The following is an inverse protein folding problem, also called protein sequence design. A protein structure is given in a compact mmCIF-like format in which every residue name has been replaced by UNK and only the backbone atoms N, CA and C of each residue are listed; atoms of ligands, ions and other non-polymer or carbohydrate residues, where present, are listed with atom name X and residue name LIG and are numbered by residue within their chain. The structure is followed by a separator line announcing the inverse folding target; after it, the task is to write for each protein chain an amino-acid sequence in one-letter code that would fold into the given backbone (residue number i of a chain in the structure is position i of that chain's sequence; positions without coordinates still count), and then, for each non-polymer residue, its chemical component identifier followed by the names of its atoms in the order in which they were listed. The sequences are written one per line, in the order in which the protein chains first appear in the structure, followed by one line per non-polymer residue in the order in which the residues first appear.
data_IF_250192813311
#
_entry.id   IF_250192813311
#
_cell.length_a   1.000
_cell.length_b   1.000
_cell.length_c   1.000
_cell.angle_alpha   90.00
_cell.angle_beta   90.00
_cell.angle_gamma   90.00
#
_symmetry.space_group_name_H-M   'P 1'
#
loop_
_entity.id
_entity.type
_entity.pdbx_description
1 polymer ?
#
# COMPACT_ATOMS: atom_id res chain seq x y z
N UNK A 1 5.33 3.97 9.11
CA UNK A 1 4.95 4.80 9.47
C UNK A 1 3.87 5.87 8.65
N UNK A 2 4.12 5.69 7.05
CA UNK A 2 3.44 6.57 6.74
C UNK A 2 1.70 6.26 6.71
N UNK A 3 1.25 5.07 6.69
CA UNK A 3 0.32 4.47 7.06
C UNK A 3 -0.40 5.23 8.69
N UNK A 4 -0.17 5.09 9.15
CA UNK A 4 -0.27 5.66 10.87
C UNK A 4 0.15 7.06 10.72
N UNK A 5 0.71 7.60 10.12
CA UNK A 5 0.54 9.18 10.27
C UNK A 5 -0.24 9.98 9.53
N UNK A 6 -0.82 9.02 8.55
CA UNK A 6 -1.80 9.39 7.39
C UNK A 6 -3.55 9.14 8.14
N UNK A 7 -3.44 8.01 8.81
CA UNK A 7 -4.61 7.76 10.06
C UNK A 7 -5.23 8.78 11.07
N UNK A 8 -3.71 9.57 11.54
CA UNK A 8 -3.80 10.42 12.65
C UNK A 8 -4.40 11.79 11.84
N UNK A 9 -3.29 12.02 10.30
CA UNK A 9 -3.73 13.19 9.77
C UNK A 9 -5.47 13.50 9.28
N UNK A 10 -5.88 12.10 8.94
CA UNK A 10 -7.32 12.28 8.53
C UNK A 10 -7.93 11.86 9.86
N UNK A 11 -7.80 11.96 11.26
CA UNK A 11 -8.22 11.72 12.12
C UNK A 11 -9.55 10.59 12.47
N UNK A 12 -8.76 9.48 12.02
CA UNK A 12 -9.74 8.31 11.95
C UNK A 12 -8.49 7.49 12.80
N UNK A 13 -8.73 6.48 13.55
CA UNK A 13 -8.18 5.83 14.69
C UNK A 13 -8.31 4.57 13.97
N UNK A 14 -8.92 3.73 13.40
CA UNK A 14 -9.02 2.85 12.69
C UNK A 14 -9.57 2.84 11.40
N UNK A 15 -8.79 2.14 10.48
CA UNK A 15 -8.52 2.55 8.78
C UNK A 15 -8.24 1.66 8.39
N UNK A 16 -8.73 1.17 7.06
CA UNK A 16 -7.63 0.58 5.64
C UNK A 16 -7.24 1.71 5.00
N UNK A 17 -5.47 2.17 5.29
CA UNK A 17 -4.54 3.00 4.61
C UNK A 17 -4.21 2.79 3.49
N UNK A 18 -4.64 3.69 2.12
CA UNK A 18 -4.14 3.27 0.73
C UNK A 18 -3.48 4.58 0.73
N UNK A 19 -2.06 4.19 0.29
CA UNK A 19 -0.95 5.29 -0.02
C UNK A 19 -1.05 5.41 -1.32
N UNK A 20 -1.62 6.10 -2.09
CA UNK A 20 -1.01 6.26 -3.20
C UNK A 20 0.00 7.09 -4.40
N UNK A 21 0.85 6.71 -4.18
CA UNK A 21 2.21 7.72 -4.60
C UNK A 21 2.88 7.84 -5.87
N UNK A 22 3.47 8.20 -6.33
CA UNK A 22 4.05 8.49 -7.68
C UNK A 22 4.68 7.15 -8.35
N UNK A 23 5.52 6.54 -7.82
CA UNK A 23 5.96 5.42 -8.58
C UNK A 23 5.67 3.99 -7.38
N UNK A 24 4.93 4.27 -6.32
CA UNK A 24 4.60 3.19 -5.80
C UNK A 24 3.04 3.01 -4.98
N UNK A 25 2.34 2.18 -4.30
CA UNK A 25 0.88 2.23 -3.65
C UNK A 25 1.43 1.40 -2.74
N UNK A 26 1.02 1.84 -1.64
CA UNK A 26 1.18 0.72 -0.60
C UNK A 26 -0.56 0.57 0.54
N UNK A 27 -0.61 -0.19 0.87
CA UNK A 27 -1.76 -0.60 1.63
C UNK A 27 -1.45 -0.85 3.06
N UNK A 28 -2.17 -0.86 4.21
CA UNK A 28 -1.96 -1.27 5.47
C UNK A 28 -3.25 -0.98 6.32
N UNK A 29 -3.68 -1.64 6.99
CA UNK A 29 -4.69 -1.55 8.23
C UNK A 29 -4.41 -0.85 9.14
N UNK A 30 -4.35 -0.02 10.04
CA UNK A 30 -4.27 0.76 10.94
C UNK A 30 -5.20 0.69 12.19
N UNK A 31 -5.02 0.41 13.37
CA UNK A 31 -6.00 -0.01 14.45
C UNK A 31 -4.84 0.65 15.84
N UNK A 32 -5.85 1.85 16.20
CA UNK A 32 -5.12 2.26 17.41
C UNK A 32 -4.15 3.46 17.47
N UNK A 33 -3.46 3.73 16.31
CA UNK A 33 -2.30 4.00 16.28
C UNK A 33 -0.93 2.94 15.68
N UNK A 34 -1.28 1.89 15.61
CA UNK A 34 -0.32 0.28 14.92
C UNK A 34 -0.94 0.01 13.71
N UNK A 35 -0.06 0.31 12.79
CA UNK A 35 -0.37 -0.81 11.66
C UNK A 35 0.36 -2.06 11.68
N UNK A 36 -0.71 -2.88 11.13
CA UNK A 36 -1.09 -4.33 11.80
C UNK A 36 -0.19 -4.59 10.29
N UNK A 37 0.75 -6.02 11.04
CA UNK A 37 2.25 -6.15 10.31
C UNK A 37 1.75 -6.78 8.77
N UNK A 38 0.83 -8.24 9.19
CA UNK A 38 0.00 -8.93 8.34
C UNK A 38 -0.94 -8.43 7.27
N UNK A 39 -0.85 -7.12 6.91
CA UNK A 39 -2.44 -6.42 6.07
C UNK A 39 -1.51 -5.76 5.09
N UNK A 40 0.20 -5.46 5.42
CA UNK A 40 1.23 -4.68 4.89
C UNK A 40 1.20 -5.40 3.51
N UNK A 41 0.99 -4.42 2.23
CA UNK A 41 0.65 -4.86 0.77
C UNK A 41 1.70 -3.49 0.37
N UNK A 42 3.01 -3.84 -1.06
CA UNK A 42 3.49 -3.23 -1.77
C UNK A 42 3.29 -3.62 -3.03
N UNK A 43 2.54 -2.21 -3.70
CA UNK A 43 2.34 -2.52 -5.48
C UNK A 43 3.77 -1.61 -5.73
N UNK A 44 4.15 -1.97 -6.99
CA UNK A 44 5.28 -1.44 -7.99
C UNK A 44 4.53 -0.34 -8.89
N UNK A 45 3.74 0.23 -8.77
CA UNK A 45 2.42 1.24 -9.37
C UNK A 45 2.22 2.52 -8.92
N UNK A 46 2.01 3.19 -9.56
CA UNK A 46 1.52 4.40 -8.60
C UNK A 46 1.38 5.26 -10.09
N UNK A 47 0.93 6.62 -9.90
CA UNK A 47 0.31 8.04 -10.94
C UNK A 47 1.80 8.23 -11.88
N UNK A 48 2.71 7.64 -11.87
CA UNK A 48 3.57 7.47 -12.47
C UNK A 48 3.20 6.44 -13.86
N UNK A 49 2.77 5.82 -13.64
CA UNK A 49 2.62 4.22 -14.74
C UNK A 49 1.09 5.03 -15.25
N UNK A 50 0.26 5.32 -14.59
CA UNK A 50 -0.88 5.76 -14.88
C UNK A 50 -0.66 6.71 -16.24
N UNK A 51 0.36 7.79 -15.64
CA UNK A 51 0.82 9.01 -16.70
C UNK A 51 1.69 8.37 -18.08
N UNK A 52 2.06 6.80 -18.10
CA UNK A 52 2.91 6.43 -19.10
C UNK A 52 1.64 5.70 -19.55
N UNK A 53 1.06 4.61 -19.42
CA UNK A 53 -0.07 4.62 -19.85
C UNK A 53 -1.11 5.37 -20.47
N UNK A 54 -1.58 6.47 -20.00
CA UNK A 54 -1.94 7.56 -20.65
C UNK A 54 -1.14 7.95 -21.76
N UNK A 55 0.04 8.63 -21.76
CA UNK A 55 0.96 8.59 -23.42
C UNK A 55 0.94 7.32 -23.87
N UNK A 56 0.95 6.41 -23.59
CA UNK A 56 1.20 5.85 -24.38
C UNK A 56 -0.35 5.38 -25.40
N UNK A 57 -1.83 5.40 -24.21
CA UNK A 57 -2.46 5.82 -25.18
C UNK A 57 -3.32 7.18 -26.23
N UNK A 58 -2.32 8.49 -25.88
CA UNK A 58 -2.23 9.86 -26.38
C UNK A 58 -1.74 9.06 -27.85
N UNK A 59 -0.58 8.61 -27.94
CA UNK A 59 0.19 8.16 -29.15
C UNK A 59 -0.42 7.57 -30.29
N UNK A 60 -1.53 6.07 -29.82
CA UNK A 60 -2.48 5.65 -30.79
C UNK A 60 -3.53 6.42 -31.25
N UNK A 61 -4.26 7.76 -29.77
CA UNK A 61 -5.04 8.60 -30.81
C UNK A 61 -4.28 9.86 -31.31
N UNK A 62 -3.07 9.46 -32.01
CA UNK A 62 -2.78 10.67 -33.16
C UNK A 62 -2.34 11.71 -32.15
N UNK A 63 -1.39 11.45 -31.20
CA UNK A 63 -0.45 12.88 -30.06
C UNK A 63 0.01 13.76 -30.49
N UNK A 64 -0.20 14.83 -30.83
CA UNK A 64 0.30 15.52 -31.87
C UNK A 64 1.63 16.53 -31.80
N UNK A 65 2.45 15.94 -30.04
CA UNK A 65 3.57 16.55 -30.08
C UNK A 65 4.26 15.02 -30.00
N UNK A 66 5.27 14.93 -31.12
CA UNK A 66 5.29 13.59 -31.92
C UNK A 66 6.88 13.39 -31.25
N UNK A 67 7.47 14.29 -30.87
CA UNK A 67 9.24 14.69 -30.07
C UNK A 67 8.80 14.63 -28.74
N UNK A 68 7.67 14.06 -28.03
CA UNK A 68 7.83 14.15 -26.95
C UNK A 68 8.42 12.79 -25.80
N UNK A 69 9.08 13.63 -25.26
CA UNK A 69 9.81 11.91 -24.67
C UNK A 69 9.67 11.81 -23.28
N UNK A 70 9.48 10.94 -22.44
CA UNK A 70 9.49 10.53 -21.28
C UNK A 70 10.51 11.06 -20.21
N UNK A 71 11.96 11.04 -20.98
CA UNK A 71 13.01 10.95 -20.59
C UNK A 71 13.44 12.25 -19.91
N UNK A 72 12.47 13.25 -20.84
CA UNK A 72 13.22 14.52 -20.78
C UNK A 72 12.17 15.15 -19.83
N UNK A 73 12.87 15.96 -18.74
CA UNK A 73 12.00 16.22 -17.54
C UNK A 73 10.76 17.06 -18.12
N UNK A 74 11.21 18.24 -19.25
CA UNK A 74 10.06 18.84 -19.41
C UNK A 74 9.11 18.10 -19.92
N UNK A 75 8.79 17.20 -20.95
CA UNK A 75 8.25 16.60 -21.52
C UNK A 75 7.37 15.72 -20.05
N UNK A 76 8.32 14.66 -19.42
CA UNK A 76 7.60 14.36 -18.54
C UNK A 76 6.71 15.30 -17.50
N UNK A 77 6.95 16.65 -17.26
CA UNK A 77 5.92 17.38 -16.25
C UNK A 77 4.99 17.88 -17.09
N UNK A 78 5.13 17.80 -18.42
CA UNK A 78 4.10 18.04 -19.38
C UNK A 78 2.79 17.24 -19.55
N UNK A 79 3.39 15.81 -19.17
CA UNK A 79 2.53 14.19 -19.49
C UNK A 79 1.75 14.35 -17.97
N UNK A 80 2.63 14.70 -17.07
CA UNK A 80 2.02 14.83 -15.42
C UNK A 80 0.56 15.91 -15.63
N UNK A 81 1.19 17.02 -16.02
CA UNK A 81 -0.02 17.79 -16.27
C UNK A 81 -0.78 17.28 -16.67
N UNK A 82 -0.43 16.71 -18.17
CA UNK A 82 -1.96 16.30 -19.05
C UNK A 82 -2.94 15.24 -18.39
N UNK A 83 -2.16 14.59 -17.58
CA UNK A 83 -3.14 13.36 -16.90
C UNK A 83 -3.74 13.73 -15.63
N UNK A 84 -3.20 14.64 -14.62
CA UNK A 84 -4.09 15.41 -14.05
C UNK A 84 -4.74 16.51 -14.53
N UNK A 85 -5.21 16.83 -15.36
CA UNK A 85 -5.87 18.06 -15.90
C UNK A 85 -7.47 16.92 -16.83
N UNK A 86 -6.86 16.40 -17.52
CA UNK A 86 -7.74 15.24 -18.25
C UNK A 86 -8.37 14.07 -17.86
N UNK A 87 -7.69 13.22 -16.86
CA UNK A 87 -8.64 11.86 -16.42
C UNK A 87 -8.63 12.12 -15.15
N UNK A 88 -10.00 11.36 -15.36
CA UNK A 88 -11.08 10.75 -14.24
C UNK A 88 -11.87 9.59 -14.66
N UNK A 89 -12.27 8.50 -13.59
CA UNK A 89 -12.99 8.00 -13.60
C UNK A 89 -14.34 8.27 -13.19
N UNK A 90 -15.48 9.40 -13.63
CA UNK A 90 -16.36 9.61 -14.26
C UNK A 90 -17.02 9.13 -15.43
N UNK A 91 -17.95 8.53 -15.14
CA UNK A 91 -18.86 7.29 -16.10
C UNK A 91 -20.04 8.59 -16.92
N UNK A 92 -20.23 9.76 -16.57
CA UNK A 92 -20.91 10.71 -16.83
C UNK A 92 -20.07 11.96 -17.80
N UNK A 93 -18.94 11.58 -17.21
CA UNK A 93 -18.38 12.28 -18.75
C UNK A 93 -17.74 11.66 -19.91
N UNK A 94 -18.25 11.70 -21.18
CA UNK A 94 -18.22 11.13 -22.68
C UNK A 94 -18.11 11.56 -23.57
N UNK A 95 -17.88 11.00 -24.91
CA UNK A 95 -17.52 11.55 -26.07
C UNK A 95 -16.06 12.08 -26.04
N UNK A 96 -15.50 12.52 -27.74
CA UNK A 96 -14.12 13.20 -27.82
C UNK A 96 -14.53 15.03 -27.56
N UNK A 97 -13.61 15.26 -26.67
CA UNK A 97 -13.70 16.57 -26.42
C UNK A 97 -12.06 17.49 -26.70
N UNK A 98 -12.18 18.16 -27.44
CA UNK A 98 -10.78 18.74 -28.15
C UNK A 98 -10.40 19.88 -26.73
N UNK A 99 -8.62 19.83 -27.02
CA UNK A 99 -8.47 20.27 -25.65
C UNK A 99 -7.21 21.50 -26.46
N UNK A 100 -6.31 22.07 -25.89
CA UNK A 100 -5.28 22.84 -26.11
C UNK A 100 -4.31 22.81 -25.29
N UNK A 101 -2.51 22.37 -25.68
CA UNK A 101 -1.79 22.66 -24.23
C UNK A 101 -0.29 23.53 -25.44
N UNK A 102 0.45 24.00 -23.96
CA UNK A 102 1.77 24.47 -24.79
C UNK A 102 2.63 23.57 -24.13
N UNK A 103 3.33 23.87 -25.24
CA UNK A 103 5.31 23.00 -25.17
C UNK A 103 5.54 24.66 -24.88
N UNK A 104 7.07 24.90 -24.01
CA UNK A 104 8.05 25.65 -24.39
C UNK A 104 8.88 24.94 -23.24
N UNK A 105 10.35 24.89 -24.67
CA UNK A 105 11.58 24.10 -24.39
C UNK A 105 12.74 25.52 -23.92
N UNK A 106 13.47 25.34 -23.22
CA UNK A 106 14.63 26.77 -23.29
C UNK A 106 15.44 26.49 -24.82
N UNK A 107 15.33 27.71 -25.25
CA UNK A 107 16.33 28.17 -25.99
C UNK A 107 15.64 27.83 -28.03
N UNK A 108 14.14 27.45 -27.77
CA UNK A 108 12.90 27.17 -28.41
C UNK A 108 11.75 27.91 -28.70
N UNK A 109 10.60 28.40 -29.29
CA UNK A 109 9.90 28.68 -29.45
C UNK A 109 8.49 28.42 -28.95
N UNK A 110 7.55 28.49 -27.79
CA UNK A 110 6.83 27.78 -27.79
C UNK A 110 5.88 26.95 -28.94
N UNK A 111 5.12 26.24 -28.65
CA UNK A 111 4.22 25.44 -29.44
C UNK A 111 3.15 25.24 -29.11
N UNK A 112 2.16 25.62 -29.42
CA UNK A 112 0.74 25.41 -29.16
C UNK A 112 0.40 24.07 -30.02
N UNK A 113 -0.29 23.29 -29.12
CA UNK A 113 -0.83 22.18 -29.77
C UNK A 113 -2.29 21.53 -29.47
N UNK A 114 -3.36 21.23 -30.55
CA UNK A 114 -4.36 20.61 -30.16
C UNK A 114 -4.46 19.10 -30.35
N UNK A 115 -5.17 18.69 -29.50
CA UNK A 115 -5.58 16.88 -29.40
C UNK A 115 -7.03 17.13 -29.04
N UNK A 116 -7.63 15.91 -29.60
CA UNK A 116 -8.85 15.37 -29.16
C UNK A 116 -8.89 14.11 -28.10
N UNK A 117 -9.78 14.30 -26.90
CA UNK A 117 -9.50 13.41 -26.01
C UNK A 117 -10.72 12.85 -25.71
N UNK A 118 -10.67 11.43 -25.71
CA UNK A 118 -12.25 10.78 -25.22
C UNK A 118 -11.78 9.64 -24.13
N UNK A 119 -11.83 8.24 -24.33
CA UNK A 119 -12.38 7.57 -23.70
C UNK A 119 -10.72 6.97 -22.89
N UNK A 120 -9.46 7.50 -23.37
CA UNK A 120 -8.25 7.30 -23.09
C UNK A 120 -8.01 8.36 -21.54
N UNK A 121 -8.82 9.04 -21.11
CA UNK A 121 -9.39 9.81 -20.14
C UNK A 121 -9.19 8.84 -18.89
N UNK A 122 -10.46 8.11 -19.11
CA UNK A 122 -10.74 6.85 -17.88
C UNK A 122 -9.99 5.80 -18.28
N UNK A 123 -9.55 5.21 -19.24
CA UNK A 123 -8.85 4.03 -19.70
C UNK A 123 -7.64 3.96 -18.52
N UNK A 124 -6.70 5.24 -18.95
CA UNK A 124 -5.82 5.30 -18.16
C UNK A 124 -5.87 5.22 -16.41
N UNK A 125 -6.49 5.80 -15.76
CA UNK A 125 -6.67 6.02 -14.03
C UNK A 125 -7.23 4.55 -13.59
N UNK A 126 -8.37 3.56 -15.08
CA UNK A 126 -8.54 2.37 -14.79
C UNK A 126 -7.98 1.42 -14.51
N UNK A 127 -6.23 1.78 -14.77
CA UNK A 127 -5.01 0.66 -14.66
C UNK A 127 -4.64 0.38 -12.90
N UNK A 128 -5.65 1.28 -12.12
CA UNK A 128 -5.06 0.87 -11.06
C UNK A 128 -6.77 -0.55 -10.44
N UNK A 129 -7.24 -0.81 -11.38
CA UNK A 129 -8.45 -1.87 -10.74
C UNK A 129 -8.48 -2.90 -12.64
N UNK A 130 -7.61 -2.62 -12.90
CA UNK A 130 -6.46 -3.51 -14.12
C UNK A 130 -5.52 -3.22 -14.44
N UNK A 131 -4.42 -4.03 -13.52
CA UNK A 131 -3.29 -3.97 -13.27
C UNK A 131 -2.32 -4.24 -14.36
N UNK A 132 -3.00 -5.18 -15.20
CA UNK A 132 -2.27 -5.63 -16.37
C UNK A 132 -2.14 -4.82 -17.22
N UNK A 133 -2.70 -3.32 -17.37
CA UNK A 133 -2.33 -2.09 -18.23
C UNK A 133 -1.02 -2.14 -17.73
N UNK A 134 -0.85 -1.90 -16.09
CA UNK A 134 0.47 -1.14 -15.64
C UNK A 134 1.98 -2.40 -16.58
N UNK A 135 2.20 -3.50 -17.03
CA UNK A 135 2.56 -4.02 -17.41
C UNK A 135 3.47 -3.35 -18.74
N UNK A 136 2.61 -2.49 -19.26
CA UNK A 136 3.31 -1.53 -20.48
C UNK A 136 4.23 -0.92 -20.28
N UNK A 137 4.09 -0.46 -18.98
CA UNK A 137 5.29 0.78 -18.12
C UNK A 137 6.72 -0.02 -17.47
N UNK A 138 6.26 -1.57 -17.71
CA UNK A 138 8.03 -2.40 -17.58
C UNK A 138 7.20 -3.56 -16.56
N UNK A 139 8.15 -4.48 -16.31
CA UNK A 139 7.90 -5.40 -15.25
C UNK A 139 7.09 -4.28 -14.13
N UNK A 140 6.28 -5.27 -12.93
CA UNK A 140 5.37 -4.71 -11.94
C UNK A 140 5.10 -5.96 -11.33
N UNK A 141 5.77 -5.87 -9.32
CA UNK A 141 5.34 -6.71 -8.66
C UNK A 141 4.64 -6.38 -7.51
N UNK A 142 3.56 -7.59 -6.59
CA UNK A 142 3.06 -7.15 -5.81
C UNK A 142 4.26 -8.36 -4.50
N UNK A 143 3.91 -7.37 -3.26
CA UNK A 143 4.96 -8.00 -2.20
C UNK A 143 3.97 -7.59 -0.96
N UNK A 144 4.03 -8.52 0.03
CA UNK A 144 3.47 -8.64 1.00
C UNK A 144 4.67 -8.39 2.08
N UNK A 145 4.93 -7.56 3.24
CA UNK A 145 5.67 -7.35 4.09
C UNK A 145 5.41 -8.89 4.98
N UNK A 146 6.96 -9.56 4.66
CA UNK A 146 7.20 -10.66 5.54
C UNK A 146 6.40 -10.38 7.01
N UNK A 147 5.40 -11.36 7.86
CA UNK A 147 5.43 -11.36 9.05
C UNK A 147 7.23 -12.08 9.99
N UNK A 148 7.23 -11.47 10.62
CA UNK A 148 8.71 -11.16 11.17
C UNK A 148 8.43 -12.38 11.42
N UNK A 149 9.62 -13.17 11.26
CA UNK A 149 10.81 -14.39 10.86
C UNK A 149 11.33 -14.09 11.90
N UNK A 150 12.18 -12.98 12.19
CA UNK A 150 13.10 -12.65 12.83
C UNK A 150 14.48 -11.89 12.08
N UNK A 151 15.15 -11.23 12.66
CA UNK A 151 16.28 -11.01 12.12
C UNK A 151 17.44 -11.36 12.74
N UNK A 152 18.17 -12.66 11.55
CA UNK A 152 19.52 -13.48 12.23
C UNK A 152 20.77 -12.53 12.45
N UNK A 153 20.83 -10.52 11.98
CA UNK A 153 22.06 -10.22 12.31
C UNK A 153 21.54 -9.10 13.69
N UNK A 154 20.61 -9.81 14.18
CA UNK A 154 20.16 -9.21 15.07
C UNK A 154 20.41 -10.01 16.49
N UNK A 155 21.42 -9.67 17.04
CA UNK A 155 21.76 -10.99 18.60
C UNK A 155 20.77 -10.46 19.45
N UNK A 156 20.25 -9.44 19.26
CA UNK A 156 19.11 -9.47 20.52
C UNK A 156 17.82 -9.89 19.96
N UNK A 157 17.50 -10.35 18.13
CA UNK A 157 15.92 -10.77 17.56
C UNK A 157 15.58 -11.64 19.09
N UNK A 158 13.82 -11.25 19.02
CA UNK A 158 12.93 -12.43 19.36
C UNK A 158 13.31 -13.95 19.00
N UNK A 159 13.38 -13.84 17.74
CA UNK A 159 13.29 -15.54 17.24
C UNK A 159 14.99 -15.95 17.91
N UNK A 160 16.03 -14.92 17.67
CA UNK A 160 17.37 -15.47 18.21
C UNK A 160 17.65 -16.05 19.53
N UNK A 161 16.64 -15.00 20.28
CA UNK A 161 16.68 -15.15 21.52
C UNK A 161 16.11 -16.40 22.09
N UNK A 162 15.15 -16.48 21.74
CA UNK A 162 13.93 -17.86 21.78
C UNK A 162 15.27 -19.34 21.83
N UNK A 163 15.21 -18.57 20.60
CA UNK A 163 16.26 -20.36 19.91
C UNK A 163 17.34 -20.39 20.54
N UNK A 164 18.41 -19.68 21.08
CA UNK A 164 19.64 -19.26 21.63
C UNK A 164 19.34 -20.08 23.54
N UNK A 165 18.27 -19.42 23.68
CA UNK A 165 17.86 -19.71 25.06
C UNK A 165 17.49 -20.98 24.95
N UNK A 166 16.51 -21.71 23.92
CA UNK A 166 16.26 -23.10 24.25
C UNK A 166 17.58 -24.41 23.91
N UNK A 167 18.77 -23.57 22.94
CA UNK A 167 19.63 -24.70 22.98
C UNK A 167 20.16 -24.67 24.29
N UNK A 168 20.50 -23.56 25.05
CA UNK A 168 21.29 -23.31 26.33
C UNK A 168 20.57 -24.30 27.17
N UNK A 169 18.83 -24.45 27.47
CA UNK A 169 18.39 -25.18 28.28
C UNK A 169 18.44 -26.55 27.82
N UNK A 170 18.76 -27.39 26.28
CA UNK A 170 19.21 -28.56 25.88
C UNK A 170 20.18 -28.51 26.13
N UNK A 171 21.34 -27.73 26.17
CA UNK A 171 22.85 -28.16 26.66
C UNK A 171 23.24 -28.13 28.30
N UNK A 172 22.39 -27.75 29.05
CA UNK A 172 22.46 -27.79 30.00
C UNK A 172 21.69 -28.81 31.11
N UNK A 173 20.39 -29.42 30.10
CA UNK A 173 20.00 -30.98 30.00
C UNK A 173 20.76 -32.23 29.94
N UNK A 174 21.48 -31.69 29.06
CA UNK A 174 22.15 -33.04 28.66
C UNK A 174 23.89 -32.91 29.70
N UNK A 175 23.56 -32.15 30.11
CA UNK A 175 24.76 -32.20 31.01
C UNK A 175 24.40 -33.05 32.04
N UNK A 176 22.93 -33.56 32.41
CA UNK A 176 22.60 -34.20 33.51
C UNK A 176 21.88 -35.23 32.94
N UNK A 177 21.83 -35.80 32.29
CA UNK A 177 21.27 -37.41 32.17
C UNK A 177 21.77 -38.92 30.83
N UNK A 178 22.39 -39.61 31.38
CA UNK A 178 22.29 -40.42 30.31
C UNK A 178 21.07 -41.62 30.17
N UNK A 179 20.10 -41.31 29.50
CA UNK A 179 19.70 -42.45 28.88
C UNK A 179 19.18 -42.56 27.84
N UNK A 180 18.81 -43.71 26.83
CA UNK A 180 18.58 -43.91 25.78
C UNK A 180 17.25 -44.09 25.42
N UNK A 181 16.09 -42.98 24.81
CA UNK A 181 15.27 -44.16 23.79
C UNK A 181 15.01 -42.80 22.94
N UNK A 182 15.47 -43.06 21.60
CA UNK A 182 14.61 -42.35 20.08
C UNK A 182 13.78 -43.25 19.56
N UNK A 183 13.02 -42.58 18.65
CA UNK A 183 11.69 -42.99 17.67
C UNK A 183 10.81 -42.36 18.31
N UNK A 184 9.63 -41.70 17.82
CA UNK A 184 9.59 -40.98 16.32
C UNK A 184 8.70 -40.22 16.34
N UNK A 185 7.86 -39.05 16.01
CA UNK A 185 6.66 -38.06 15.03
C UNK A 185 6.79 -37.22 15.19
N UNK A 186 7.17 -35.80 14.97
CA UNK A 186 6.96 -34.50 14.39
C UNK A 186 7.21 -34.34 13.02
N UNK A 187 5.73 -34.53 11.86
CA UNK A 187 6.17 -34.45 11.03
C UNK A 187 6.05 -33.04 10.22
N UNK A 188 7.39 -33.10 10.26
CA UNK A 188 7.79 -32.19 9.12
C UNK A 188 7.01 -31.08 8.17
N UNK A 189 6.38 -30.31 8.76
CA UNK A 189 5.69 -29.22 7.20
C UNK A 189 6.51 -28.77 6.39
N UNK A 190 7.15 -29.05 5.37
CA UNK A 190 7.96 -28.95 4.37
C UNK A 190 6.79 -27.21 3.86
N UNK A 191 7.46 -26.34 4.14
CA UNK A 191 6.93 -24.98 3.37
C UNK A 191 7.44 -25.18 2.12
N UNK A 192 6.96 -24.49 1.17
CA UNK A 192 7.59 -24.37 -0.25
C UNK A 192 8.30 -22.99 -0.35
N UNK A 193 9.64 -23.82 -1.03
CA UNK A 193 10.36 -22.65 -0.98
C UNK A 193 9.64 -21.28 -1.87
N UNK A 194 9.85 -20.70 -1.32
CA UNK A 194 9.39 -18.92 -1.88
C UNK A 194 10.79 -18.13 -2.12
N UNK A 195 11.04 -18.18 -3.22
CA UNK A 195 12.78 -17.33 -3.29
C UNK A 195 12.39 -15.62 -2.42
N UNK A 196 13.51 -15.95 -1.19
CA UNK A 196 13.60 -14.88 -0.36
C UNK A 196 14.10 -13.89 -0.73
N UNK A 197 13.79 -12.23 -0.84
CA UNK A 197 14.42 -11.49 -0.82
C UNK A 197 15.35 -10.54 0.57
N UNK A 198 16.32 -10.53 0.66
CA UNK A 198 17.50 -10.25 1.60
C UNK A 198 16.68 -9.21 2.94
N UNK A 199 15.16 -8.44 2.34
CA UNK A 199 14.45 -7.73 2.97
C UNK A 199 13.17 -7.32 3.31
N UNK A 200 12.79 -9.33 3.71
CA UNK A 200 11.58 -9.49 4.52
C UNK A 200 10.22 -9.21 4.02
N UNK A 201 10.25 -9.62 2.42
CA UNK A 201 9.35 -9.48 1.87
C UNK A 201 8.68 -10.57 0.62
N UNK A 202 7.50 -10.85 0.91
CA UNK A 202 7.14 -12.33 0.04
C UNK A 202 6.91 -11.83 -0.92
N UNK A 203 7.17 -12.20 -1.92
CA UNK A 203 6.62 -11.96 -3.30
C UNK A 203 5.28 -12.74 -3.61
N UNK A 204 4.49 -12.24 -4.11
CA UNK A 204 3.07 -12.47 -5.02
C UNK A 204 3.02 -12.99 -6.05
N UNK A 205 2.69 -14.03 -7.02
CA UNK A 205 2.94 -14.41 -7.83
C UNK A 205 2.51 -13.13 -9.13
N UNK A 206 0.89 -13.01 -8.05
CA UNK A 206 0.44 -11.89 -9.62
C UNK A 206 0.14 -10.87 -8.77
N UNK A 207 0.25 -10.43 -9.99
CA UNK A 207 0.00 -8.57 -9.65
C UNK A 207 -1.18 -8.25 -9.58
N UNK A 208 -1.49 -7.65 -8.34
CA UNK A 208 -2.56 -7.21 -7.78
C UNK A 208 -3.22 -6.11 -8.52
N UNK A 209 -4.31 -5.83 -8.33
CA UNK A 209 -5.37 -4.51 -8.50
C UNK A 209 -5.10 -4.21 -7.31
N UNK A 210 -5.89 -2.43 -6.88
CA UNK A 210 -5.75 -1.58 -6.43
C UNK A 210 -6.81 -2.01 -5.10
N UNK A 211 -7.74 -2.76 -5.62
CA UNK A 211 -9.28 -3.59 -4.91
C UNK A 211 -9.19 -4.64 -4.42
N UNK A 212 -8.11 -5.65 -5.13
CA UNK A 212 -7.59 -6.83 -4.92
C UNK A 212 -6.63 -6.65 -3.91
N UNK A 213 -5.64 -5.49 -3.98
CA UNK A 213 -4.93 -5.45 -2.68
C UNK A 213 -5.72 -5.14 -1.59
N UNK A 214 -6.76 -4.43 -1.72
CA UNK A 214 -7.23 -3.52 -0.26
C UNK A 214 -7.95 -5.08 0.44
N UNK A 215 -8.68 -5.63 -0.66
CA UNK A 215 -9.44 -7.27 -0.18
C UNK A 215 -8.39 -8.38 0.21
N UNK A 216 -7.30 -8.37 -0.13
CA UNK A 216 -6.31 -9.22 0.74
C UNK A 216 -5.41 -8.78 1.61
N UNK A 217 -5.24 -7.37 1.86
CA UNK A 217 -4.74 -6.76 2.96
C UNK A 217 -5.73 -6.99 4.35
N UNK A 218 -6.95 -6.67 4.48
CA UNK A 218 -8.32 -6.71 5.20
C UNK A 218 -8.38 -8.46 5.62
N UNK A 219 -8.54 -9.17 4.19
CA UNK A 219 -8.34 -10.67 4.78
C UNK A 219 -7.20 -11.20 6.13
N UNK A 220 -6.00 -10.48 5.89
CA UNK A 220 -5.54 -11.44 6.58
C UNK A 220 -5.42 -10.67 8.30
N UNK A 221 -6.45 -10.10 8.84
CA UNK A 221 -7.03 -9.87 9.69
C UNK A 221 -7.35 -11.34 10.53
N UNK A 222 -7.09 -11.04 11.94
CA UNK A 222 -7.21 -12.24 12.50
C UNK A 222 -8.90 -12.52 13.25
N UNK A 223 -9.51 -10.70 12.81
CA UNK A 223 -11.08 -11.12 13.28
C UNK A 223 -11.69 -10.55 12.83
N UNK A 224 -13.07 -10.92 12.55
CA UNK A 224 -14.08 -10.56 11.69
C UNK A 224 -14.80 -8.98 12.03
N UNK A 225 -14.82 -8.82 13.53
CA UNK A 225 -14.88 -7.25 13.42
C UNK A 225 -13.90 -6.83 13.18
N UNK A 226 -12.37 -6.70 12.92
CA UNK A 226 -11.21 -5.59 12.31
C UNK A 226 -11.77 -5.81 10.81
N UNK A 227 -12.21 -6.73 10.47
CA UNK A 227 -12.48 -6.71 8.81
C UNK A 227 -13.68 -6.02 8.67
N UNK A 228 -14.85 -6.52 9.17
CA UNK A 228 -15.54 -4.94 9.00
C UNK A 228 -15.42 -3.62 8.93
N UNK A 229 -14.59 -3.33 10.32
CA UNK A 229 -14.15 -2.11 10.59
C UNK A 229 -13.15 -1.39 9.49
N UNK A 230 -12.28 -2.47 8.79
CA UNK A 230 -11.41 -2.08 7.62
C UNK A 230 -12.12 -1.77 6.44
N UNK A 231 -13.43 -2.54 6.26
CA UNK A 231 -14.29 -2.56 5.24
C UNK A 231 -15.24 -1.16 5.43
N UNK A 232 -15.32 -0.88 6.52
CA UNK A 232 -16.43 0.10 6.79
C UNK A 232 -15.78 1.64 6.11
N UNK A 233 -14.09 2.03 6.39
CA UNK A 233 -13.65 2.82 6.84
C UNK A 233 -11.99 3.02 5.61
N UNK A 234 -11.94 2.97 4.01
CA UNK A 234 -10.91 2.56 3.61
C UNK A 234 -10.28 4.67 3.23
N UNK A 235 -8.96 4.75 3.59
CA UNK A 235 -8.74 6.16 3.05
C UNK A 235 -7.41 6.05 2.25
N UNK A 236 -7.77 6.88 1.02
CA UNK A 236 -6.96 6.56 0.23
C UNK A 236 -6.35 8.17 0.08
N UNK A 237 -5.07 7.86 0.35
CA UNK A 237 -3.87 9.06 0.64
C UNK A 237 -2.73 9.02 -0.42
N UNK A 238 -1.74 10.40 -0.75
CA UNK A 238 -1.15 10.16 -1.52
C UNK A 238 -1.80 10.70 -2.82
N UNK A 239 -0.55 11.75 -3.66
CA UNK A 239 -0.97 12.39 -4.85
C UNK A 239 -1.42 11.81 -6.23
N UNK A 240 -0.95 10.40 -6.25
CA UNK A 240 -0.99 9.42 -7.13
C UNK A 240 -2.43 9.13 -8.08
N UNK A 241 -3.84 8.59 -7.14
CA UNK A 241 -5.13 8.97 -7.23
C UNK A 241 -6.07 10.24 -7.33
N UNK A 242 -5.53 11.42 -7.41
CA UNK A 242 -6.66 12.65 -7.45
C UNK A 242 -7.06 12.33 -8.67
N UNK A 243 -7.97 12.01 -8.78
CA UNK A 243 -9.04 11.34 -10.03
C UNK A 243 -10.51 11.83 -9.72
N UNK A 244 -11.27 12.72 -10.12
CA UNK A 244 -12.47 12.77 -9.99
C UNK A 244 -13.71 11.44 -10.30
N UNK A 245 -14.20 11.08 -9.37
CA UNK A 245 -15.26 9.40 -9.43
C UNK A 245 -14.12 8.24 -9.07
N UNK A 246 -13.02 8.70 -8.45
CA UNK A 246 -12.40 7.82 -8.13
C UNK A 246 -12.54 6.96 -6.79
N UNK A 247 -13.13 7.76 -5.70
CA UNK A 247 -13.46 6.88 -4.43
C UNK A 247 -15.23 6.30 -4.39
N UNK A 248 -15.65 6.81 -5.81
CA UNK A 248 -17.08 6.22 -5.85
C UNK A 248 -16.79 5.11 -6.69
N UNK A 249 -16.14 5.12 -7.57
CA UNK A 249 -15.28 3.93 -8.19
C UNK A 249 -14.91 2.76 -7.42
N UNK A 250 -14.08 3.17 -6.24
CA UNK A 250 -13.04 2.14 -5.66
C UNK A 250 -14.33 1.63 -4.72
N UNK A 251 -15.50 2.19 -3.83
CA UNK A 251 -16.15 2.11 -3.40
C UNK A 251 -17.29 0.81 -3.91
N UNK A 252 -17.34 1.04 -5.06
CA UNK A 252 -18.43 0.16 -5.85
C UNK A 252 -17.71 -1.17 -6.20
N UNK A 253 -16.50 -0.84 -6.43
CA UNK A 253 -15.69 -2.11 -6.73
C UNK A 253 -15.56 -3.22 -5.66
N UNK A 254 -14.94 -2.18 -4.42
CA UNK A 254 -15.16 -2.93 -3.03
C UNK A 254 -16.49 -3.75 -2.60
N UNK A 255 -17.52 -3.06 -3.05
CA UNK A 255 -18.86 -3.63 -2.32
C UNK A 255 -19.24 -4.96 -2.99
N UNK A 256 -18.94 -4.93 -4.51
CA UNK A 256 -19.30 -6.54 -5.31
C UNK A 256 -18.21 -7.35 -5.20
N UNK A 257 -16.98 -7.19 -4.18
CA UNK A 257 -16.32 -8.28 -4.47
C UNK A 257 -16.09 -8.91 -2.61
N UNK A 258 -16.46 -7.88 -1.76
CA UNK A 258 -16.12 -8.42 -0.52
C UNK A 258 -16.82 -9.72 -0.30
N UNK A 259 -16.65 -10.72 -0.15
CA UNK A 259 -16.83 -12.35 -0.29
C UNK A 259 -18.17 -12.41 0.80
N UNK A 260 -18.95 -13.60 0.46
CA UNK A 260 -19.90 -13.46 1.10
C UNK A 260 -19.75 -14.50 1.83
N UNK A 261 -19.72 -14.99 3.03
CA UNK A 261 -19.65 -16.06 4.20
C UNK A 261 -20.64 -16.54 4.51
N UNK A 262 -20.75 -17.87 4.75
CA UNK A 262 -22.32 -18.22 5.77
C UNK A 262 -21.80 -19.12 6.52
N UNK A 263 -21.74 -18.56 7.92
CA UNK A 263 -21.09 -19.30 9.25
C UNK A 263 -21.87 -20.75 9.11
N UNK A 264 -20.96 -21.87 8.78
CA UNK A 264 -21.18 -23.37 9.24
C UNK A 264 -21.57 -23.51 10.26
N UNK A 265 -22.88 -24.03 10.54
CA UNK A 265 -23.00 -24.86 11.80
C UNK A 265 -24.49 -23.75 12.64
N UNK A 266 -24.90 -22.69 11.66
CA UNK A 266 -25.89 -22.19 12.45
C UNK A 266 -27.02 -22.37 11.21
N UNK A 267 -28.21 -22.60 11.90
CA UNK A 267 -29.75 -22.51 11.01
C UNK A 267 -30.84 -22.08 11.86
N UNK A 268 -31.25 -21.13 10.85
CA UNK A 268 -31.52 -20.76 9.59
C UNK A 268 -30.45 -20.27 9.21
N UNK A 269 -29.49 -20.29 8.04
CA UNK A 269 -28.11 -19.99 7.86
C UNK A 269 -28.41 -18.49 7.29
N UNK A 270 -28.39 -17.46 8.35
CA UNK A 270 -27.80 -16.51 8.70
C UNK A 270 -26.60 -15.79 7.61
N UNK A 271 -26.96 -14.94 6.65
CA UNK A 271 -25.31 -14.87 6.01
C UNK A 271 -24.98 -13.43 7.08
N UNK A 272 -23.78 -14.23 7.62
CA UNK A 272 -22.69 -12.86 8.12
C UNK A 272 -22.62 -12.09 6.73
N UNK A 273 -22.76 -11.29 6.73
CA UNK A 273 -22.10 -9.66 6.58
C UNK A 273 -21.23 -9.51 6.47
N UNK A 274 -20.23 -9.36 6.19
CA UNK A 274 -18.93 -8.72 6.58
C UNK A 274 -18.71 -7.39 5.97
N UNK A 275 -20.27 -7.29 5.04
CA UNK A 275 -20.66 -5.95 4.81
C UNK A 275 -20.77 -4.73 5.67
N UNK A 276 -19.95 -4.25 5.91
CA UNK A 276 -20.30 -3.19 6.77
C UNK A 276 -21.64 -2.30 6.42
N UNK A 277 -22.82 -2.28 7.21
CA UNK A 277 -23.45 -1.14 7.20
C UNK A 277 -24.01 -0.07 6.39
N UNK A 278 -22.83 0.27 6.70
CA UNK A 278 -21.74 1.49 5.76
C UNK A 278 -20.27 1.57 5.87
N UNK A 279 -20.22 1.79 4.02
CA UNK A 279 -18.25 1.58 3.40
C UNK A 279 -18.27 2.94 3.00
N UNK A 280 -17.42 3.41 3.40
CA UNK A 280 -16.81 5.05 3.29
C UNK A 280 -15.43 4.45 2.19
N UNK A 281 -15.43 5.20 1.31
CA UNK A 281 -13.93 5.42 0.56
C UNK A 281 -13.49 7.11 1.16
N UNK A 282 -12.66 7.63 1.66
CA UNK A 282 -12.55 9.03 1.31
C UNK A 282 -11.24 9.07 0.98
N UNK A 283 -11.29 9.65 0.40
CA UNK A 283 -9.91 10.37 -0.42
C UNK A 283 -9.62 11.96 -0.21
N UNK A 284 -10.53 12.52 -0.10
CA UNK A 284 -10.13 13.86 0.95
C UNK A 284 -10.62 13.92 2.06
N UNK A 285 -9.88 13.73 3.83
CA UNK A 285 -10.08 13.49 4.35
C UNK A 285 -10.03 15.08 5.64
N UNK A 286 -11.03 15.10 5.97
CA UNK A 286 -11.26 16.84 6.23
C UNK A 286 -11.24 18.11 5.46
N UNK A 287 -11.32 17.78 4.47
CA UNK A 287 -11.37 18.49 3.04
C UNK A 287 -9.75 18.72 2.96
N UNK A 288 -8.88 18.39 3.14
CA UNK A 288 -7.52 18.11 2.77
C UNK A 288 -7.12 17.54 1.39
N UNK A 289 -5.88 18.10 0.95
CA UNK A 289 -5.15 17.76 0.27
C UNK A 289 -4.56 16.12 0.37
N UNK A 290 -4.92 15.03 -0.17
CA UNK A 290 -4.33 14.05 0.40
C UNK A 290 -2.88 13.36 0.16
N UNK A 291 -2.23 14.36 -0.50
CA UNK A 291 -0.39 14.50 -0.78
C UNK A 291 -0.06 15.00 0.53
N UNK A 292 -0.83 16.22 1.39
CA UNK A 292 -0.06 16.21 3.01
C UNK A 292 -0.72 15.41 4.06
N UNK A 293 -1.27 14.88 3.81
CA UNK A 293 -2.49 14.39 5.38
C UNK A 293 -1.40 13.26 5.59
N UNK A 294 -0.34 12.30 5.37
CA UNK A 294 0.57 11.98 5.95
C UNK A 294 1.00 13.21 6.66
N UNK A 295 2.02 14.12 6.00
CA UNK A 295 2.72 15.11 6.71
C UNK A 295 2.14 15.93 8.15
N UNK A 296 1.06 16.13 7.15
CA UNK A 296 -0.03 16.44 8.56
C UNK A 296 0.01 15.90 10.03
N UNK A 297 -0.70 14.39 9.84
CA UNK A 297 -0.91 13.50 10.80
C UNK A 297 0.41 13.68 11.81
N UNK A 298 2.13 13.55 10.64
CA UNK A 298 3.25 12.97 11.58
C UNK A 298 3.46 14.37 13.12
N UNK A 299 3.20 15.56 12.25
CA UNK A 299 3.06 17.03 12.87
C UNK A 299 2.08 17.10 14.07
N UNK A 300 0.83 16.41 13.59
CA UNK A 300 -0.19 15.81 15.37
C UNK A 300 0.61 14.48 16.02
N UNK A 301 1.46 13.50 15.60
CA UNK A 301 1.74 13.24 16.72
C UNK A 301 3.26 13.46 17.00
N UNK A 302 3.55 14.42 16.56
CA UNK A 302 5.12 14.92 17.46
C UNK A 302 4.30 16.09 18.76
N UNK A 303 3.33 16.54 18.74
CA UNK A 303 2.45 17.77 19.87
C UNK A 303 2.16 16.23 20.63
N UNK A 304 1.85 15.17 20.43
CA UNK A 304 1.03 14.27 21.78
C UNK A 304 2.11 14.09 22.57
N UNK A 305 1.54 14.14 24.09
CA UNK A 305 2.27 14.22 24.91
C UNK A 305 3.13 12.67 25.29
N UNK A 306 2.80 11.61 24.80
CA UNK A 306 3.91 10.21 24.27
C UNK A 306 4.83 10.19 23.58
N UNK A 307 4.37 11.65 22.93
CA UNK A 307 6.14 11.63 22.27
C UNK A 307 7.63 11.89 22.48
N UNK A 308 6.87 12.48 23.51
CA UNK A 308 8.68 12.84 24.75
C UNK A 308 9.36 11.47 24.79
N UNK A 309 8.47 10.50 24.88
CA UNK A 309 9.25 9.55 24.92
C UNK A 309 9.75 8.16 23.66
N UNK A 310 9.51 8.73 22.34
CA UNK A 310 9.94 8.42 21.87
C UNK A 310 10.91 9.46 21.01
N UNK A 311 11.71 10.25 21.71
CA UNK A 311 12.61 10.92 20.78
C UNK A 311 13.82 10.18 20.90
N UNK A 312 14.92 9.91 20.04
CA UNK A 312 15.81 9.38 20.19
C UNK A 312 16.57 10.87 20.35
N UNK A 313 17.97 11.09 21.46
CA UNK A 313 18.75 11.79 21.58
C UNK A 313 20.39 11.17 21.04
N UNK A 314 21.23 12.08 20.18
CA UNK A 314 22.73 11.90 19.89
C UNK A 314 23.12 11.12 20.66
N UNK A 315 22.79 11.37 22.38
CA UNK A 315 23.82 10.61 23.51
C UNK A 315 23.19 9.25 23.17
N UNK A 316 22.46 8.64 23.08
CA UNK A 316 21.39 7.48 23.64
C UNK A 316 21.67 6.85 22.31
N UNK A 317 21.72 7.19 21.11
CA UNK A 317 22.37 6.70 19.99
C UNK A 317 23.65 6.12 19.64
N UNK A 318 24.47 7.43 19.77
CA UNK A 318 25.93 6.93 20.27
C UNK A 318 26.31 5.64 21.20
N UNK A 319 25.54 5.75 22.21
CA UNK A 319 26.21 4.83 23.26
C UNK A 319 24.79 3.18 22.83
N UNK A 320 23.72 3.30 23.07
CA UNK A 320 22.81 1.94 22.66
C UNK A 320 22.74 1.50 21.01
N UNK A 321 23.16 2.72 19.99
CA UNK A 321 22.76 2.37 18.56
C UNK A 321 21.35 1.67 17.72
N UNK A 322 21.55 0.89 17.57
CA UNK A 322 19.97 0.48 16.79
C UNK A 322 19.14 -0.29 18.31
N UNK A 323 19.72 -0.86 19.43
CA UNK A 323 18.80 -1.60 20.21
C UNK A 323 17.76 -0.10 20.71
N UNK A 324 17.98 0.78 20.55
CA UNK A 324 17.42 2.36 21.03
C UNK A 324 16.06 2.19 20.09
N UNK A 325 15.84 1.65 18.98
CA UNK A 325 15.17 1.31 17.98
C UNK A 325 13.77 0.72 18.59
N UNK A 326 14.38 -0.26 19.22
CA UNK A 326 13.21 -1.71 19.98
C UNK A 326 12.74 -1.09 21.28
N UNK A 327 13.61 -0.03 21.97
CA UNK A 327 13.01 0.46 22.76
C UNK A 327 11.88 1.76 22.84
N UNK A 328 12.69 2.52 21.72
CA UNK A 328 11.71 3.89 21.80
C UNK A 328 10.84 4.01 20.15
N UNK A 329 10.88 3.26 19.56
CA UNK A 329 10.15 3.57 18.47
C UNK A 329 8.65 3.40 18.26
N UNK A 330 7.78 4.19 17.61
CA UNK A 330 6.12 3.67 17.99
C UNK A 330 5.36 2.86 17.55
N UNK A 331 6.67 1.66 16.90
CA UNK A 331 6.15 0.26 16.23
C UNK A 331 7.18 -0.79 16.53
N UNK A 332 6.92 -1.80 16.01
CA UNK A 332 7.61 -3.34 16.56
C UNK A 332 9.08 -3.09 15.74
N UNK A 333 10.02 -2.60 15.92
CA UNK A 333 11.74 -2.30 15.31
C UNK A 333 12.05 -3.84 14.79
#
# INVERSE_FOLDING_TARGET
MDHVAAAFGSGVPSACVVDVGDQKTSVSCVEDGMSIRETRIHLDYGGSDVTQVFYWLLRRSAFPYKQCSPASRLDALLLHKLKETYCHVDLDTCGPQEHTFRVSKPHHPSLQYTLQLGDECIIAPLSYFNASLFQLTGPKQSWLYDPYRGDSDDPLDTGYLRETGRKRETADTASDSVDQSQLDDEVDALEPSQSQDSKGQIKIDKLLSLDQAILHSVDQCGSDELKRKFYSCVIVVGGGAKFTGFATWLRSRLSLQIPYQFRPGEWPAKPYEFRPEHMEVVTEPREQDPEVVGWKGACIMSCMESAGELWIRPAEWRTHGVRTLREKAAFYW
#
